data_IF_376937419854
#
_entry.id   IF_376937419854
#
_cell.length_a   1.000
_cell.length_b   1.000
_cell.length_c   1.000
_cell.angle_alpha   90.00
_cell.angle_beta   90.00
_cell.angle_gamma   90.00
#
_symmetry.space_group_name_H-M   'P 1'
#
loop_
_entity.id
_entity.type
_entity.pdbx_description
1 polymer ?
#
# COMPACT_ATOMS: atom_id res chain seq x y z
N UNK A 1 16.45 -10.04 16.86
CA UNK A 1 14.78 -9.13 16.76
C UNK A 1 14.92 -8.82 18.08
N UNK A 2 14.40 -7.82 17.51
CA UNK A 2 13.67 -6.98 19.34
C UNK A 2 13.39 -5.71 19.48
N UNK A 3 12.11 -5.13 20.04
CA UNK A 3 11.59 -3.78 20.15
C UNK A 3 10.74 -3.11 18.54
N UNK A 4 10.12 -4.19 17.85
CA UNK A 4 9.31 -3.75 16.36
C UNK A 4 7.75 -3.88 17.39
N UNK A 5 7.25 -3.94 18.43
CA UNK A 5 6.14 -3.85 18.72
C UNK A 5 5.67 -2.78 19.42
N UNK A 6 6.28 -1.82 19.18
CA UNK A 6 5.91 0.05 19.74
C UNK A 6 4.99 1.04 18.50
N UNK A 7 5.12 0.99 17.92
CA UNK A 7 4.15 1.71 16.62
C UNK A 7 3.87 0.98 15.77
N UNK A 8 2.41 0.84 15.34
CA UNK A 8 2.31 0.68 13.97
C UNK A 8 1.88 1.71 13.18
N UNK A 9 2.88 1.14 12.52
CA UNK A 9 3.27 2.42 11.03
C UNK A 9 2.29 1.89 9.83
N UNK A 10 1.59 0.54 9.57
CA UNK A 10 1.12 -0.04 8.66
C UNK A 10 -0.34 -0.14 8.90
N UNK A 11 -1.70 0.39 8.53
CA UNK A 11 -3.07 -0.04 8.88
C UNK A 11 -3.79 -0.28 7.82
N UNK A 12 -5.27 -0.62 7.69
CA UNK A 12 -5.78 -1.43 6.60
C UNK A 12 -6.43 -0.35 5.64
N UNK A 13 -6.64 -0.02 4.55
CA UNK A 13 -6.20 1.17 4.37
C UNK A 13 -7.94 0.48 3.31
N UNK A 14 -8.32 2.03 3.65
CA UNK A 14 -9.92 1.75 3.29
C UNK A 14 -10.05 1.76 1.49
N UNK A 15 -9.27 2.22 0.92
CA UNK A 15 -9.97 2.12 -0.39
C UNK A 15 -9.57 0.61 -1.13
N UNK A 16 -8.41 0.10 -0.85
CA UNK A 16 -8.28 -1.44 -1.34
C UNK A 16 -7.81 -2.51 -0.22
N UNK A 17 -8.16 -2.32 0.68
CA UNK A 17 -8.51 -3.40 1.83
C UNK A 17 -7.20 -3.84 2.30
N UNK A 18 -5.73 -3.65 1.75
CA UNK A 18 -4.48 -3.68 2.49
C UNK A 18 -4.16 -2.86 3.56
N UNK A 19 -3.19 -3.79 4.39
CA UNK A 19 -2.27 -3.32 5.52
C UNK A 19 -0.95 -2.53 4.47
N UNK A 20 -1.71 -1.62 3.99
CA UNK A 20 -0.78 -0.47 3.45
C UNK A 20 -0.79 0.93 3.42
N UNK A 21 -1.78 1.27 4.38
CA UNK A 21 -2.17 2.72 5.02
C UNK A 21 -1.13 3.51 5.93
N UNK A 22 0.40 3.87 5.82
CA UNK A 22 1.09 4.55 6.67
C UNK A 22 0.13 5.89 7.33
N UNK A 23 -0.12 5.27 9.02
CA UNK A 23 -0.99 5.90 9.35
C UNK A 23 0.08 8.04 10.06
N UNK A 24 0.75 7.51 10.26
CA UNK A 24 1.86 8.78 10.52
C UNK A 24 1.88 9.54 9.01
N UNK A 25 2.25 9.22 8.22
CA UNK A 25 1.95 9.72 6.57
C UNK A 25 1.02 9.89 5.72
N UNK A 26 -0.12 9.55 6.56
CA UNK A 26 -1.59 9.77 6.41
C UNK A 26 -1.80 9.10 4.51
N UNK A 27 -1.23 8.26 3.83
CA UNK A 27 -1.01 7.31 2.67
C UNK A 27 -1.09 6.04 2.96
N UNK A 28 -1.96 5.60 1.23
CA UNK A 28 -1.48 4.07 1.10
C UNK A 28 -0.69 3.57 0.43
N UNK A 29 0.54 2.60 0.58
CA UNK A 29 1.87 2.46 0.21
C UNK A 29 1.52 1.85 -1.01
N UNK A 30 0.51 1.40 -0.96
CA UNK A 30 -0.52 0.38 -2.37
C UNK A 30 -0.38 0.82 -3.54
N UNK A 31 -2.00 1.59 -2.95
CA UNK A 31 -3.00 2.40 -4.11
C UNK A 31 -2.62 3.80 -4.25
N UNK A 32 -1.68 4.49 -3.36
CA UNK A 32 -1.70 5.93 -3.44
C UNK A 32 -2.89 6.56 -2.93
N UNK A 33 -3.95 6.01 -2.48
CA UNK A 33 -4.81 6.63 -1.37
C UNK A 33 -3.94 7.87 -0.73
N UNK A 34 -4.70 8.88 -0.24
CA UNK A 34 -4.40 9.81 0.76
C UNK A 34 -3.60 10.56 -0.03
N UNK A 35 -3.00 10.36 -0.92
CA UNK A 35 -1.98 11.43 -2.00
C UNK A 35 -2.13 11.56 -2.76
N UNK A 36 -3.30 10.55 -3.78
CA UNK A 36 -3.81 10.71 -5.17
C UNK A 36 -5.10 9.99 -5.13
N UNK A 37 -6.53 10.49 -5.83
CA UNK A 37 -7.44 10.13 -6.35
C UNK A 37 -7.13 9.08 -7.42
N UNK A 38 -5.93 9.31 -8.12
CA UNK A 38 -5.89 8.17 -8.74
C UNK A 38 -4.89 6.57 -8.19
N UNK A 39 -5.19 5.41 -8.77
CA UNK A 39 -4.18 4.69 -8.05
C UNK A 39 -2.76 4.33 -8.42
N UNK A 40 -1.98 4.11 -7.48
CA UNK A 40 -0.66 4.17 -8.22
C UNK A 40 -0.18 3.14 -8.97
N UNK A 41 0.18 3.23 -9.81
CA UNK A 41 1.03 2.03 -10.65
C UNK A 41 2.28 2.84 -11.68
N UNK A 42 3.09 1.79 -11.32
CA UNK A 42 4.62 2.03 -12.19
C UNK A 42 4.77 0.86 -13.08
N UNK A 43 5.41 1.30 -14.15
CA UNK A 43 6.06 0.31 -15.39
C UNK A 43 6.55 -0.80 -14.61
N UNK A 44 7.42 -0.61 -13.64
CA UNK A 44 8.03 -2.26 -13.09
C UNK A 44 7.69 -2.69 -12.19
N UNK A 45 6.68 -2.32 -11.78
CA UNK A 45 5.28 -2.90 -10.72
C UNK A 45 4.42 -4.29 -11.27
N UNK A 46 4.92 -5.51 -10.99
CA UNK A 46 3.82 -6.28 -11.85
C UNK A 46 2.60 -6.93 -10.39
N UNK A 47 2.49 -5.71 -9.42
CA UNK A 47 1.38 -6.26 -8.39
C UNK A 47 0.35 -4.90 -8.46
N UNK A 48 -0.56 -5.20 -8.86
CA UNK A 48 -1.85 -4.60 -9.17
C UNK A 48 -2.31 -3.81 -7.58
N UNK A 49 -3.21 -2.90 -7.99
CA UNK A 49 -4.02 -2.73 -6.44
C UNK A 49 -5.36 -4.16 -5.98
N UNK A 50 -5.66 -4.83 -7.24
CA UNK A 50 -6.68 -5.54 -6.79
C UNK A 50 -5.78 -7.32 -6.77
N UNK A 51 -4.55 -7.19 -6.23
CA UNK A 51 -3.92 -8.28 -5.72
C UNK A 51 -3.74 -9.22 -6.82
N UNK A 52 -3.84 -9.18 -7.95
CA UNK A 52 -3.57 -9.35 -9.18
C UNK A 52 -2.04 -9.57 -9.53
N UNK A 53 -1.25 -10.62 -9.52
CA UNK A 53 -0.14 -10.49 -9.89
C UNK A 53 0.14 -10.55 -11.80
N UNK A 54 0.34 -9.54 -11.89
CA UNK A 54 0.49 -9.81 -13.93
C UNK A 54 1.39 -10.74 -13.69
N UNK A 55 2.16 -11.61 -15.10
CA UNK A 55 3.00 -12.01 -15.21
C UNK A 55 3.81 -11.31 -15.80
N UNK A 56 5.12 -11.45 -15.60
CA UNK A 56 6.29 -10.28 -16.37
C UNK A 56 6.05 -10.73 -17.71
N UNK A 57 5.62 -9.54 -18.40
CA UNK A 57 6.34 -9.16 -19.60
C UNK A 57 7.39 -9.28 -19.96
#
# INVERSE_FOLDING_TARGET
>A
MGKRSGKVVHIKCRRCGRVAYNVSKKYCAACGFGRSSRLRRYSWSSRKVNRVRLPSR
#
